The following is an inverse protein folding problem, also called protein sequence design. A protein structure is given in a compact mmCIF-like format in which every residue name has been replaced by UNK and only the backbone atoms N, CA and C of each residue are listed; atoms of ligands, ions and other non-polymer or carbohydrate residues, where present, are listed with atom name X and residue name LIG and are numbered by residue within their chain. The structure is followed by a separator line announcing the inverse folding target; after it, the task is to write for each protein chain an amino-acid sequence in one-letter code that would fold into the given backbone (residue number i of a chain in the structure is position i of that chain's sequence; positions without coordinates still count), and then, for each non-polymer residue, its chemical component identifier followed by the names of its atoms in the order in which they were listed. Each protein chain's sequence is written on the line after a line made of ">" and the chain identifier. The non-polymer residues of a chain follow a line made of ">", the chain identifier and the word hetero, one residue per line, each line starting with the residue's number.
data_IF_795504704018
#
_entry.id   IF_795504704018
#
_cell.length_a   1.000
_cell.length_b   1.000
_cell.length_c   1.000
_cell.angle_alpha   90.00
_cell.angle_beta   90.00
_cell.angle_gamma   90.00
#
_symmetry.space_group_name_H-M   'P 1'
#
loop_
_entity.id
_entity.type
_entity.pdbx_description
1 polymer ?
#
# COMPACT_ATOMS: atom_id res chain seq x y z
N UNK A 1 18.08 -30.40 -13.83
CA UNK A 1 16.30 -30.56 -13.29
C UNK A 1 16.01 -28.51 -12.57
N UNK A 2 16.84 -28.33 -11.76
CA UNK A 2 16.49 -26.83 -11.24
C UNK A 2 17.32 -25.59 -12.08
N UNK A 3 18.01 -26.19 -12.82
CA UNK A 3 18.88 -24.66 -13.77
C UNK A 3 17.69 -24.96 -15.26
N UNK A 4 17.08 -26.18 -15.23
CA UNK A 4 15.96 -26.12 -16.75
C UNK A 4 14.42 -25.52 -16.30
N UNK A 5 14.15 -25.37 -14.88
CA UNK A 5 13.05 -24.63 -14.36
C UNK A 5 13.36 -23.03 -14.15
N UNK A 6 14.67 -22.74 -14.93
CA UNK A 6 14.47 -20.62 -14.12
C UNK A 6 15.96 -20.89 -12.64
N UNK A 7 15.69 -21.43 -11.57
CA UNK A 7 15.69 -21.17 -10.49
C UNK A 7 17.05 -21.38 -10.13
N UNK A 8 17.89 -20.23 -11.06
CA UNK A 8 19.35 -19.73 -10.45
C UNK A 8 18.77 -18.85 -9.51
N UNK A 9 19.42 -18.75 -8.68
CA UNK A 9 19.17 -17.85 -7.22
C UNK A 9 19.33 -16.14 -7.61
N UNK A 10 18.89 -15.57 -8.62
CA UNK A 10 19.28 -14.39 -8.63
C UNK A 10 18.55 -13.85 -7.18
N UNK A 11 19.41 -13.39 -6.05
CA UNK A 11 18.70 -13.33 -4.77
C UNK A 11 17.89 -11.84 -5.07
N UNK A 12 16.94 -12.43 -4.42
CA UNK A 12 15.64 -11.84 -4.26
C UNK A 12 15.35 -10.30 -3.68
N UNK A 13 15.52 -9.50 -4.43
CA UNK A 13 15.64 -8.15 -3.71
C UNK A 13 14.77 -7.91 -2.87
N UNK A 14 14.66 -7.95 -1.92
CA UNK A 14 13.81 -7.51 -1.07
C UNK A 14 13.06 -6.03 -1.36
N UNK A 15 12.09 -6.36 -1.91
CA UNK A 15 11.65 -5.21 -2.31
C UNK A 15 10.74 -4.99 -1.03
N UNK A 16 11.45 -3.35 -0.74
CA UNK A 16 10.53 -2.84 0.77
C UNK A 16 9.28 -3.04 0.66
N UNK A 17 9.37 -2.28 -0.73
CA UNK A 17 7.55 -1.79 -0.84
C UNK A 17 6.29 -3.08 -0.55
N UNK A 18 7.37 -4.47 -1.11
CA UNK A 18 6.55 -5.40 -0.62
C UNK A 18 6.39 -6.23 0.44
N UNK A 19 7.41 -5.43 1.38
CA UNK A 19 7.39 -5.95 2.75
C UNK A 19 6.50 -5.02 3.59
N UNK A 20 6.76 -3.92 3.09
CA UNK A 20 5.85 -2.56 3.84
C UNK A 20 4.33 -3.09 3.03
N UNK A 21 4.11 -3.69 2.48
CA UNK A 21 2.43 -3.44 1.84
C UNK A 21 2.06 -5.19 2.70
N UNK A 22 2.72 -5.87 2.74
CA UNK A 22 2.32 -7.12 3.66
C UNK A 22 2.16 -6.44 5.64
N UNK A 23 2.67 -5.58 5.53
CA UNK A 23 2.94 -4.79 6.87
C UNK A 23 1.79 -3.71 7.19
N UNK A 24 0.98 -3.95 5.98
CA UNK A 24 -0.14 -2.92 5.78
C UNK A 24 0.65 -0.92 6.15
N UNK A 25 1.90 -1.04 5.91
CA UNK A 25 2.75 0.18 5.36
C UNK A 25 2.50 0.45 3.60
N UNK A 26 2.10 1.40 3.24
CA UNK A 26 1.68 2.12 2.11
C UNK A 26 2.91 3.41 2.29
N UNK A 27 3.64 3.39 0.77
CA UNK A 27 4.96 4.95 1.24
C UNK A 27 4.07 5.77 -0.45
N UNK A 28 3.51 6.36 0.13
CA UNK A 28 2.94 7.50 -0.63
C UNK A 28 3.85 8.11 -1.63
N UNK A 29 2.94 9.03 -2.64
CA UNK A 29 4.28 9.23 -4.11
C UNK A 29 5.40 10.15 -3.28
N UNK A 30 4.77 11.91 -2.29
CA UNK A 30 5.28 12.55 -1.75
C UNK A 30 6.88 11.93 -0.72
N UNK A 31 6.84 10.55 -0.48
CA UNK A 31 7.49 10.34 0.18
C UNK A 31 7.07 9.72 1.85
N UNK A 32 5.64 10.18 2.05
CA UNK A 32 5.12 9.34 3.27
C UNK A 32 5.17 7.67 3.64
N UNK A 33 4.97 7.52 4.79
CA UNK A 33 4.12 5.92 4.81
C UNK A 33 3.38 6.23 5.93
N UNK A 34 1.94 5.48 5.46
CA UNK A 34 0.40 5.39 5.93
C UNK A 34 0.62 3.93 6.40
N UNK A 35 0.05 4.14 7.97
CA UNK A 35 -0.06 2.98 8.34
C UNK A 35 -1.70 2.59 8.42
N UNK A 36 -1.77 1.93 7.92
CA UNK A 36 -3.26 0.91 7.57
C UNK A 36 -4.00 0.50 8.68
N UNK A 37 -3.11 0.08 9.14
CA UNK A 37 -3.97 -0.67 10.85
C UNK A 37 -4.46 0.69 11.47
N UNK A 38 -4.45 2.07 11.44
CA UNK A 38 -5.01 3.09 12.03
C UNK A 38 -5.56 3.93 11.49
N UNK A 39 -5.42 3.79 9.85
CA UNK A 39 -6.41 4.54 9.26
C UNK A 39 -7.55 4.83 9.36
N UNK A 40 -8.70 3.99 10.09
CA UNK A 40 -10.09 4.40 10.56
C UNK A 40 -10.32 5.47 11.46
N UNK A 41 -9.17 5.97 12.22
CA UNK A 41 -9.28 7.06 13.20
C UNK A 41 -8.55 8.10 13.37
N UNK A 42 -7.51 8.16 12.77
CA UNK A 42 -6.78 9.59 12.14
C UNK A 42 -8.06 10.77 11.55
N UNK A 43 -7.56 11.64 11.19
CA UNK A 43 -7.61 12.76 10.97
C UNK A 43 -8.12 12.49 9.25
N UNK A 44 -7.07 11.84 8.96
CA UNK A 44 -6.62 11.63 7.29
C UNK A 44 -8.28 10.60 7.12
N UNK A 45 -8.19 9.61 7.91
CA UNK A 45 -9.63 8.76 7.81
C UNK A 45 -10.44 9.37 7.56
N UNK A 46 -10.65 10.67 8.39
CA UNK A 46 -11.97 11.76 8.61
C UNK A 46 -12.25 12.28 7.05
N UNK A 47 -10.74 13.11 6.52
CA UNK A 47 -11.07 13.61 5.32
C UNK A 47 -11.16 12.81 4.24
N UNK A 48 -10.74 11.52 4.02
CA UNK A 48 -11.02 10.66 3.22
C UNK A 48 -12.26 9.83 2.94
N UNK A 49 -12.95 9.61 4.20
CA UNK A 49 -14.75 9.23 4.47
C UNK A 49 -15.33 10.93 3.72
N UNK A 50 -15.07 11.88 4.37
CA UNK A 50 -15.61 13.09 3.65
C UNK A 50 -15.31 13.36 2.02
N UNK A 51 -14.03 13.33 1.16
CA UNK A 51 -13.98 13.06 -0.23
C UNK A 51 -14.68 12.04 -0.77
N UNK A 52 -14.79 10.77 -0.12
CA UNK A 52 -15.74 9.33 -0.56
C UNK A 52 -16.89 10.22 -0.66
N UNK A 53 -17.71 10.50 0.19
CA UNK A 53 -19.09 10.85 0.74
C UNK A 53 -19.03 12.16 -0.33
N UNK A 54 -18.43 12.97 -0.42
CA UNK A 54 -18.58 13.88 -1.57
C UNK A 54 -18.57 13.42 -3.01
N UNK A 55 -18.17 13.05 -3.60
CA UNK A 55 -17.56 12.11 -4.84
C UNK A 55 -19.12 11.36 -5.18
N UNK A 56 -19.30 10.55 -3.90
CA UNK A 56 -20.56 9.46 -4.01
C UNK A 56 -21.87 10.27 -5.04
N UNK A 57 -22.06 11.59 -3.70
CA UNK A 57 -23.06 12.99 -3.94
C UNK A 57 -23.08 13.29 -4.99
N UNK A 58 -21.90 13.62 -5.37
CA UNK A 58 -21.93 14.47 -6.77
C UNK A 58 -21.79 13.80 -7.76
N UNK A 59 -21.96 12.08 -8.04
CA UNK A 59 -22.18 11.07 -9.29
C UNK A 59 -23.18 10.58 -9.24
N UNK A 60 -24.15 11.63 -8.54
CA UNK A 60 -25.51 10.71 -8.13
C UNK A 60 -26.20 12.16 -8.84
#
# INVERSE_FOLDING_TARGET
>A
MLEKLGLNSEEQKEDTNYLDGIQGLLKTKDGQQLNLDNIGTTPLAEKVKTKACDLVLKQG
#
